data_IF_428298334699
#
_entry.id   IF_428298334699
#
_cell.length_a   1.000
_cell.length_b   1.000
_cell.length_c   1.000
_cell.angle_alpha   90.00
_cell.angle_beta   90.00
_cell.angle_gamma   90.00
#
_symmetry.space_group_name_H-M   'P 1'
#
loop_
_entity.id
_entity.type
_entity.pdbx_description
1 polymer ?
#
# COMPACT_ATOMS: atom_id res chain seq x y z
N UNK A 1 -1.12 10.98 4.95
CA UNK A 1 -1.76 9.75 5.15
C UNK A 1 -0.29 9.25 5.92
N UNK A 2 -0.69 9.14 6.82
CA UNK A 2 0.62 8.45 7.74
C UNK A 2 0.12 6.94 7.77
N UNK A 3 1.06 6.11 6.65
CA UNK A 3 1.20 4.48 6.87
C UNK A 3 1.51 4.25 8.11
N UNK A 4 0.70 3.93 9.08
CA UNK A 4 1.34 3.86 10.85
C UNK A 4 1.87 2.50 10.33
N UNK A 5 2.82 2.43 10.23
CA UNK A 5 4.11 1.22 9.68
C UNK A 5 3.40 0.45 11.35
N UNK A 6 2.96 -0.41 11.05
CA UNK A 6 2.83 -2.05 12.00
C UNK A 6 3.85 -2.02 12.51
N UNK A 7 4.16 -1.77 13.75
CA UNK A 7 4.91 -1.95 14.38
C UNK A 7 5.55 -3.70 14.75
N UNK A 8 4.94 -4.26 14.10
CA UNK A 8 4.68 -5.25 14.52
C UNK A 8 5.64 -6.48 13.23
N UNK A 9 6.65 -6.82 13.39
CA UNK A 9 7.54 -7.44 12.25
C UNK A 9 7.37 -8.70 12.72
N UNK A 10 6.25 -9.54 11.89
CA UNK A 10 6.19 -11.15 12.42
C UNK A 10 7.78 -12.03 12.23
N UNK A 11 7.73 -12.28 13.77
CA UNK A 11 8.86 -13.11 14.72
C UNK A 11 9.58 -14.05 13.21
N UNK A 12 8.97 -14.36 12.55
CA UNK A 12 9.52 -15.40 11.31
C UNK A 12 10.64 -14.50 10.44
N UNK A 13 9.98 -13.27 9.93
CA UNK A 13 10.53 -12.50 9.27
C UNK A 13 12.21 -12.00 9.38
N UNK A 14 12.13 -12.02 11.12
CA UNK A 14 13.72 -11.61 11.50
C UNK A 14 14.20 -12.53 11.57
N UNK A 15 13.95 -14.08 11.91
CA UNK A 15 14.69 -15.10 11.96
C UNK A 15 15.67 -15.42 10.16
N UNK A 16 14.57 -15.14 9.16
CA UNK A 16 15.13 -15.35 7.48
C UNK A 16 16.20 -14.29 7.37
N UNK A 17 16.10 -13.20 8.11
CA UNK A 17 17.17 -12.02 7.41
C UNK A 17 18.66 -12.22 8.47
N UNK A 18 18.49 -12.87 9.51
CA UNK A 18 19.94 -12.89 10.17
C UNK A 18 20.23 -14.23 10.46
N UNK A 19 19.61 -15.15 9.53
CA UNK A 19 20.80 -16.49 9.44
C UNK A 19 21.59 -16.61 9.08
N UNK A 20 22.76 -16.42 9.71
CA UNK A 20 23.71 -17.05 9.65
C UNK A 20 24.75 -17.74 10.13
N UNK A 21 23.35 -19.08 9.96
CA UNK A 21 24.05 -20.45 10.81
C UNK A 21 24.58 -21.11 10.17
N UNK A 22 24.41 -20.85 8.36
CA UNK A 22 24.99 -21.47 7.38
C UNK A 22 26.36 -20.27 6.55
N UNK A 23 27.62 -21.04 6.97
CA UNK A 23 28.70 -20.04 6.30
C UNK A 23 28.84 -19.92 5.15
N UNK A 24 27.46 -20.06 4.21
CA UNK A 24 27.69 -20.01 2.68
C UNK A 24 26.99 -18.91 2.28
N UNK A 25 25.82 -18.34 3.14
CA UNK A 25 25.32 -17.33 2.87
C UNK A 25 25.44 -15.79 3.49
N UNK A 26 25.45 -15.04 2.22
CA UNK A 26 26.40 -13.84 2.77
C UNK A 26 25.03 -12.65 3.37
N UNK A 27 25.53 -11.79 4.17
CA UNK A 27 24.45 -10.91 4.87
C UNK A 27 23.94 -10.12 4.10
N UNK A 28 22.52 -9.89 4.19
CA UNK A 28 21.52 -9.40 3.78
C UNK A 28 21.98 -7.64 3.60
N UNK A 29 21.97 -6.92 2.53
CA UNK A 29 22.49 -5.81 2.65
C UNK A 29 21.96 -4.83 2.03
N UNK A 30 20.39 -5.28 1.58
CA UNK A 30 19.45 -4.22 0.97
C UNK A 30 17.54 -5.11 1.34
N UNK A 31 16.97 -4.18 1.58
CA UNK A 31 15.22 -4.99 1.56
C UNK A 31 14.84 -4.65 0.17
N UNK A 32 13.95 -5.06 -0.39
CA UNK A 32 12.98 -5.00 -2.12
C UNK A 32 12.23 -5.27 -1.38
N UNK A 33 10.81 -4.47 -0.70
CA UNK A 33 9.53 -5.14 0.02
C UNK A 33 8.24 -4.23 -1.26
N UNK A 34 7.66 -5.08 -1.39
CA UNK A 34 6.12 -4.49 -1.44
C UNK A 34 5.72 -3.34 -1.06
N UNK A 35 5.02 -2.16 -1.00
CA UNK A 35 4.55 -1.08 -1.01
C UNK A 35 4.06 -1.16 0.12
N UNK A 36 2.98 -2.10 0.54
CA UNK A 36 1.96 -2.48 1.33
C UNK A 36 2.45 -3.22 2.49
N UNK A 37 3.87 -3.85 2.30
CA UNK A 37 4.24 -4.47 3.86
C UNK A 37 5.18 -3.59 4.51
N UNK A 38 4.79 -2.57 5.58
CA UNK A 38 5.27 -1.51 6.12
C UNK A 38 6.07 -1.53 7.28
N UNK A 39 5.56 -2.92 7.77
CA UNK A 39 6.99 -3.54 8.38
C UNK A 39 8.14 -3.69 8.35
N UNK A 40 8.58 -3.85 6.60
CA UNK A 40 9.76 -4.10 6.38
C UNK A 40 10.38 -2.80 6.47
N UNK A 41 10.44 -1.75 6.53
CA UNK A 41 10.68 -0.06 7.08
C UNK A 41 11.35 -0.63 7.96
N UNK A 42 10.50 -0.84 9.34
CA UNK A 42 10.87 -1.14 10.86
C UNK A 42 12.25 -1.99 10.56
N UNK A 43 12.04 -3.25 9.91
CA UNK A 43 13.37 -4.20 9.99
C UNK A 43 14.58 -4.01 9.10
N UNK A 44 14.34 -3.01 8.05
CA UNK A 44 15.49 -2.35 7.22
C UNK A 44 16.09 -1.39 8.52
N UNK A 45 15.38 -0.42 8.94
CA UNK A 45 16.01 0.52 9.95
C UNK A 45 16.71 -0.44 11.12
N UNK A 46 16.40 -1.43 11.89
CA UNK A 46 16.81 -1.98 12.72
C UNK A 46 18.12 -2.83 12.06
N UNK A 47 18.80 -3.23 11.10
CA UNK A 47 19.35 -3.86 10.48
C UNK A 47 20.39 -2.79 9.63
N UNK A 48 20.27 -1.70 10.02
CA UNK A 48 20.89 -0.43 9.71
C UNK A 48 20.65 -0.46 7.76
N UNK A 49 20.44 -1.19 6.82
CA UNK A 49 20.63 -1.47 5.81
C UNK A 49 19.30 -0.59 4.43
N UNK A 50 19.82 -0.24 3.12
CA UNK A 50 18.70 0.84 2.56
C UNK A 50 17.50 -0.84 2.06
N UNK A 51 16.49 -0.06 2.43
CA UNK A 51 14.94 -0.44 1.89
C UNK A 51 14.66 0.32 0.21
N UNK A 52 13.76 -0.40 -0.43
CA UNK A 52 13.75 -0.06 -1.49
C UNK A 52 12.02 -0.91 -1.51
N UNK A 53 10.75 0.16 -1.67
CA UNK A 53 9.78 0.32 -1.82
C UNK A 53 9.33 -0.28 -3.35
N UNK A 54 8.32 -1.54 -3.61
CA UNK A 54 7.70 -1.64 -5.04
C UNK A 54 6.64 -1.74 -4.68
N UNK A 55 5.66 -0.59 -5.62
CA UNK A 55 4.26 -0.25 -5.32
C UNK A 55 4.08 -1.42 -6.62
N UNK A 56 2.87 -2.97 -6.34
CA UNK A 56 2.40 -3.46 -7.40
C UNK A 56 1.30 -3.11 -8.28
N UNK A 57 0.90 -1.73 -7.46
CA UNK A 57 -0.33 -0.93 -8.38
C UNK A 57 0.31 0.17 -9.54
N UNK A 58 -0.61 0.43 -10.31
CA UNK A 58 -0.47 1.33 -11.75
C UNK A 58 -0.11 2.35 -10.79
N UNK A 59 0.59 3.02 -11.52
CA UNK A 59 0.57 4.68 -11.33
C UNK A 59 -0.66 5.44 -10.45
N UNK A 60 -1.74 5.22 -11.27
CA UNK A 60 -3.12 5.73 -10.87
C UNK A 60 -3.79 5.27 -9.53
N UNK A 61 -3.43 3.68 -9.66
CA UNK A 61 -3.63 3.57 -8.51
C UNK A 61 -2.43 3.87 -7.04
N UNK A 62 -1.28 4.16 -7.32
CA UNK A 62 -0.91 4.49 -6.45
C UNK A 62 -0.91 6.10 -5.88
N UNK A 63 -1.41 6.64 -7.02
CA UNK A 63 -1.53 7.87 -6.41
C UNK A 63 -2.99 8.00 -5.78
N UNK A 64 -4.10 7.97 -6.43
CA UNK A 64 -5.33 7.38 -5.57
C UNK A 64 -5.14 6.62 -3.68
N UNK A 65 -4.06 6.08 -3.74
CA UNK A 65 -3.79 5.44 -2.07
C UNK A 65 -2.92 6.96 -1.66
N UNK A 66 -1.82 7.48 -2.24
CA UNK A 66 -1.39 8.89 -1.99
C UNK A 66 -2.18 9.77 -1.18
N UNK A 67 -3.04 9.88 -2.23
CA UNK A 67 -4.73 10.64 -1.80
C UNK A 67 -5.69 10.13 -1.52
N UNK A 68 -5.27 9.20 -0.62
CA UNK A 68 -6.78 8.63 0.07
C UNK A 68 -7.54 9.41 0.74
N UNK A 69 -7.18 10.06 1.81
CA UNK A 69 -7.45 11.51 2.75
C UNK A 69 -8.51 12.47 1.90
N UNK A 70 -8.14 12.48 0.28
CA UNK A 70 -8.55 13.44 -0.41
C UNK A 70 -9.87 12.87 -1.02
N UNK A 71 -9.69 12.08 -1.04
CA UNK A 71 -10.72 10.71 -1.32
C UNK A 71 -11.47 10.73 -0.83
N UNK A 72 -11.40 10.55 0.65
CA UNK A 72 -12.63 10.90 1.56
C UNK A 72 -12.96 12.04 1.80
N UNK A 73 -12.31 12.75 1.79
CA UNK A 73 -12.96 14.25 2.37
C UNK A 73 -13.87 14.82 1.23
N UNK A 74 -13.73 14.33 -0.28
CA UNK A 74 -14.52 14.34 -1.05
C UNK A 74 -15.40 13.50 -1.36
N UNK A 75 -15.77 12.51 -0.45
CA UNK A 75 -17.15 11.67 -0.48
C UNK A 75 -16.85 10.41 -1.10
N UNK A 76 -16.13 10.40 -2.40
CA UNK A 76 -15.29 9.12 -3.28
C UNK A 76 -15.53 7.64 -2.61
N UNK A 77 -15.05 7.67 -1.42
CA UNK A 77 -14.80 6.50 -0.43
C UNK A 77 -14.69 6.68 1.06
N UNK A 78 -15.23 5.60 2.00
CA UNK A 78 -16.08 4.64 1.40
C UNK A 78 -17.18 4.39 0.51
N UNK A 79 -17.60 3.14 -0.15
CA UNK A 79 -18.80 3.12 -0.68
C UNK A 79 -20.09 3.31 0.38
N UNK A 80 -21.23 3.58 0.49
CA UNK A 80 -21.84 3.31 1.31
C UNK A 80 -22.50 2.20 1.33
N UNK A 81 -22.65 1.56 0.43
CA UNK A 81 -23.12 0.26 -0.28
C UNK A 81 -23.57 -0.14 -1.55
N UNK A 82 -24.00 -1.74 -1.60
CA UNK A 82 -23.08 -2.30 -2.85
C UNK A 82 -23.79 -1.54 -3.75
N UNK A 83 -24.81 -1.33 -3.92
CA UNK A 83 -25.72 -0.08 -4.90
C UNK A 83 -24.83 0.52 -5.77
N UNK A 84 -23.78 1.02 -5.16
CA UNK A 84 -22.98 1.91 -5.87
C UNK A 84 -22.04 0.85 -6.80
N UNK A 85 -21.83 0.13 -6.79
CA UNK A 85 -21.09 -1.51 -7.29
C UNK A 85 -22.00 -0.83 -9.37
N UNK A 86 -23.29 -0.50 -9.24
CA UNK A 86 -23.91 -0.98 -10.21
C UNK A 86 -24.79 -0.03 -10.72
N UNK A 87 -24.61 1.40 -9.93
CA UNK A 87 -25.40 2.41 -10.65
C UNK A 87 -24.98 3.70 -10.97
N UNK A 88 -23.52 3.13 -12.06
CA UNK A 88 -22.92 4.23 -12.57
C UNK A 88 -22.09 5.20 -11.53
N UNK A 89 -21.76 5.39 -10.30
CA UNK A 89 -21.07 5.74 -9.16
C UNK A 89 -19.65 5.70 -9.84
N UNK A 90 -19.72 4.46 -9.81
CA UNK A 90 -17.92 4.29 -10.51
C UNK A 90 -17.20 4.90 -11.62
N UNK A 91 -18.59 5.66 -12.59
CA UNK A 91 -17.48 5.93 -13.40
C UNK A 91 -17.25 7.54 -13.14
N UNK A 92 -17.72 8.03 -11.73
CA UNK A 92 -17.30 9.63 -11.83
C UNK A 92 -15.91 9.96 -11.78
N UNK A 93 -15.63 11.07 -12.26
CA UNK A 93 -14.17 11.37 -12.76
C UNK A 93 -13.64 11.78 -11.35
N UNK A 94 -11.92 11.35 -10.96
CA UNK A 94 -11.51 11.68 -10.25
C UNK A 94 -10.52 13.15 -10.48
N UNK A 95 -11.46 14.22 -10.60
CA UNK A 95 -10.41 15.56 -10.64
C UNK A 95 -9.80 16.02 -9.49
N UNK A 96 -10.21 15.61 -8.49
CA UNK A 96 -8.95 16.11 -7.42
C UNK A 96 -7.82 15.98 -7.17
N UNK A 97 -7.28 14.77 -7.94
CA UNK A 97 -5.77 14.66 -7.63
C UNK A 97 -4.77 14.68 -8.68
N UNK A 98 -4.03 15.98 -8.96
CA UNK A 98 -3.20 16.39 -9.71
C UNK A 98 -2.64 14.92 -10.43
N UNK A 99 -2.43 14.72 -11.61
CA UNK A 99 -1.84 13.94 -12.83
C UNK A 99 -2.89 12.48 -12.87
N UNK A 100 -4.44 12.73 -11.91
CA UNK A 100 -5.54 11.85 -12.14
C UNK A 100 -6.59 12.16 -13.06
N UNK A 101 -6.38 13.25 -13.97
CA UNK A 101 -7.35 13.84 -15.20
C UNK A 101 -7.61 12.83 -15.61
N UNK A 102 -9.09 12.94 -15.72
CA UNK A 102 -10.18 11.56 -16.48
C UNK A 102 -10.05 10.15 -16.41
N UNK A 103 -9.40 9.85 -14.96
CA UNK A 103 -9.61 8.69 -14.66
C UNK A 103 -11.04 8.78 -13.70
N UNK A 104 -12.00 7.52 -14.01
CA UNK A 104 -12.52 6.82 -13.14
C UNK A 104 -12.46 5.95 -11.60
N UNK A 105 -13.26 6.43 -11.21
CA UNK A 105 -13.07 5.97 -9.44
C UNK A 105 -13.11 4.32 -9.66
N UNK A 106 -13.58 3.80 -10.43
CA UNK A 106 -13.71 2.07 -11.35
C UNK A 106 -12.06 1.69 -11.54
N UNK A 107 -11.01 2.73 -11.92
CA UNK A 107 -9.76 2.68 -12.20
C UNK A 107 -8.93 2.26 -10.49
N UNK A 108 -9.31 3.03 -9.98
CA UNK A 108 -8.59 3.36 -8.59
C UNK A 108 -9.22 2.44 -7.61
N UNK A 109 -10.36 1.53 -7.32
CA UNK A 109 -10.90 1.27 -6.65
C UNK A 109 -10.73 -0.49 -6.70
N UNK A 110 -9.78 -0.70 -8.09
CA UNK A 110 -10.06 -2.01 -8.04
C UNK A 110 -8.41 -2.53 -7.15
N UNK A 111 -7.95 -1.49 -6.47
CA UNK A 111 -6.53 -1.51 -5.74
C UNK A 111 -7.61 -2.71 -4.32
N UNK A 112 -8.55 -1.44 -3.99
CA UNK A 112 -9.25 -1.43 -2.39
C UNK A 112 -9.81 -3.14 -2.15
N UNK A 113 -9.29 -3.87 -2.80
CA UNK A 113 -10.14 -5.30 -2.55
C UNK A 113 -10.02 -5.20 -1.00
N UNK A 114 -11.36 -6.17 -0.10
CA UNK A 114 -11.75 -6.48 0.64
C UNK A 114 -10.30 -6.98 2.10
N UNK A 115 -8.91 -7.32 1.76
CA UNK A 115 -8.18 -7.34 2.44
C UNK A 115 -7.34 -5.81 3.15
N UNK A 116 -7.56 -4.87 2.19
CA UNK A 116 -6.93 -3.68 2.14
C UNK A 116 -7.22 -2.50 3.01
N UNK A 117 -9.08 -3.15 3.16
CA UNK A 117 -10.00 -2.33 3.65
C UNK A 117 -9.96 -2.54 5.37
N UNK A 118 -9.19 -3.43 5.81
CA UNK A 118 -8.80 -3.66 7.03
C UNK A 118 -7.09 -3.76 7.62
N UNK A 119 -6.71 -2.97 6.60
CA UNK A 119 -4.96 -2.31 7.02
C UNK A 119 -5.56 -0.54 6.97
N UNK A 120 -6.00 -0.50 7.15
CA UNK A 120 -6.32 1.46 6.24
C UNK A 120 -7.01 2.05 7.65
N UNK A 121 -7.97 0.84 8.42
CA UNK A 121 -8.71 1.51 9.50
C UNK A 121 -8.24 0.25 10.87
#
# INVERSE_FOLDING_TARGET
MEMVASKFIPINFRGYLNDTSSSIVAPVTCIVSDGVMSFTLEAAQELGIPEVLFWTTSACGFLAYAHYRRLIEKGLTPLKDESFLSNGYLDSVIDCIPGMKGIRLRVSQVSLEPPIRKILY
#
